data_IF_883028751272
#
_entry.id   IF_883028751272
#
_cell.length_a   1.000
_cell.length_b   1.000
_cell.length_c   1.000
_cell.angle_alpha   90.00
_cell.angle_beta   90.00
_cell.angle_gamma   90.00
#
_symmetry.space_group_name_H-M   'P 1'
#
loop_
_entity.id
_entity.type
_entity.pdbx_description
1 polymer ?
#
# COMPACT_ATOMS: atom_id res chain seq x y z
N UNK A 1 -32.48 -3.67 -3.80
CA UNK A 1 -30.89 -3.62 -3.20
C UNK A 1 -30.85 -4.75 -2.69
N UNK A 2 -29.68 -5.80 -3.03
CA UNK A 2 -28.86 -6.42 -1.99
C UNK A 2 -27.56 -5.26 -1.37
N UNK A 3 -27.61 -5.80 -0.23
CA UNK A 3 -26.23 -5.16 0.32
C UNK A 3 -25.07 -6.15 0.19
N UNK A 4 -25.63 -7.23 -0.10
CA UNK A 4 -24.34 -8.41 0.64
C UNK A 4 -22.98 -8.27 -0.52
N UNK A 5 -23.16 -7.62 -2.04
CA UNK A 5 -21.80 -7.14 -2.61
C UNK A 5 -20.70 -6.22 -1.68
N UNK A 6 -21.65 -5.25 -1.14
CA UNK A 6 -21.18 -4.39 -0.46
C UNK A 6 -20.50 -5.11 0.75
N UNK A 7 -21.51 -5.86 1.49
CA UNK A 7 -20.58 -6.75 2.23
C UNK A 7 -19.35 -7.69 2.11
N UNK A 8 -19.52 -8.16 1.48
CA UNK A 8 -18.34 -8.81 0.33
C UNK A 8 -17.10 -8.60 -0.09
N UNK A 9 -17.56 -7.43 -0.77
CA UNK A 9 -16.18 -6.53 -1.04
C UNK A 9 -15.66 -6.00 -0.38
N UNK A 10 -16.42 -5.28 0.80
CA UNK A 10 -15.67 -4.87 1.69
C UNK A 10 -15.08 -5.54 2.74
N UNK A 11 -15.73 -6.74 3.33
CA UNK A 11 -14.68 -7.98 3.90
C UNK A 11 -13.47 -8.50 3.23
N UNK A 12 -13.35 -8.62 2.13
CA UNK A 12 -12.30 -9.31 1.75
C UNK A 12 -11.21 -8.54 1.66
N UNK A 13 -11.73 -6.91 0.95
CA UNK A 13 -10.58 -6.19 0.90
C UNK A 13 -10.05 -5.78 1.92
N UNK A 14 -10.70 -5.37 2.87
CA UNK A 14 -10.46 -5.43 4.33
C UNK A 14 -8.91 -6.55 5.18
N UNK A 15 -9.45 -7.51 4.52
CA UNK A 15 -8.60 -8.88 5.00
C UNK A 15 -7.65 -8.86 4.34
N UNK A 16 -7.18 -8.48 3.42
CA UNK A 16 -6.29 -8.54 2.35
C UNK A 16 -5.12 -6.72 2.76
N UNK A 17 -5.66 -5.66 2.57
CA UNK A 17 -5.19 -4.93 2.76
C UNK A 17 -4.58 -4.71 4.02
N UNK A 18 -5.18 -5.24 5.42
CA UNK A 18 -4.81 -5.14 6.47
C UNK A 18 -2.98 -5.89 6.85
N UNK A 19 -2.92 -6.74 5.34
CA UNK A 19 -1.63 -7.29 5.78
C UNK A 19 -0.44 -6.30 6.01
N UNK A 20 0.02 -6.25 6.68
CA UNK A 20 1.46 -5.37 7.20
C UNK A 20 2.18 -4.76 5.33
N UNK A 21 2.45 -4.45 4.40
CA UNK A 21 3.36 -4.25 3.42
C UNK A 21 3.84 -2.71 3.63
N UNK A 22 4.38 -2.66 2.02
CA UNK A 22 5.28 -1.42 1.75
C UNK A 22 4.66 -0.93 2.03
N UNK A 23 3.38 -0.25 1.61
CA UNK A 23 2.36 1.00 1.32
C UNK A 23 1.98 1.06 3.05
N UNK A 24 1.60 0.32 3.29
CA UNK A 24 1.15 0.70 4.91
C UNK A 24 2.25 1.36 5.83
N UNK A 25 3.30 0.49 5.66
CA UNK A 25 4.72 0.99 6.25
C UNK A 25 5.39 2.43 6.46
N UNK A 26 4.83 2.99 5.02
CA UNK A 26 5.11 4.29 4.34
C UNK A 26 3.88 5.25 5.01
N UNK A 27 2.75 5.18 4.84
CA UNK A 27 2.03 5.92 5.20
C UNK A 27 2.12 5.97 6.43
N UNK A 28 2.21 5.01 7.67
CA UNK A 28 2.18 5.03 8.18
C UNK A 28 3.47 6.13 9.36
N UNK A 29 5.00 6.06 8.65
CA UNK A 29 6.10 6.37 8.66
C UNK A 29 5.67 8.19 8.84
N UNK A 30 5.11 8.31 7.24
CA UNK A 30 4.16 9.81 7.28
C UNK A 30 3.58 10.29 8.22
N UNK A 31 2.61 9.48 8.30
CA UNK A 31 1.01 9.59 9.37
C UNK A 31 1.91 9.88 10.65
N UNK A 32 2.96 9.77 11.22
CA UNK A 32 3.39 9.66 12.70
C UNK A 32 4.52 11.06 12.68
N UNK A 33 5.19 11.16 11.63
CA UNK A 33 5.69 12.65 10.89
C UNK A 33 4.51 13.80 10.63
N UNK A 34 3.08 13.81 10.77
CA UNK A 34 2.10 14.12 10.51
C UNK A 34 2.50 15.58 8.80
N UNK A 35 3.48 14.61 7.94
CA UNK A 35 3.71 15.15 6.75
C UNK A 35 2.97 14.36 5.86
N UNK A 36 2.42 14.79 4.93
CA UNK A 36 1.68 14.60 3.09
C UNK A 36 0.42 12.62 3.61
N UNK A 37 0.62 12.69 5.00
CA UNK A 37 -0.24 11.40 5.06
C UNK A 37 -1.55 11.13 4.30
N UNK A 38 -2.28 12.74 4.00
CA UNK A 38 -4.10 12.32 4.06
C UNK A 38 -3.51 12.72 2.27
N UNK A 39 -2.32 13.11 1.35
CA UNK A 39 -2.37 13.12 -0.01
C UNK A 39 -1.66 11.49 -0.28
N UNK A 40 -1.06 10.88 0.55
CA UNK A 40 -0.63 10.02 0.78
C UNK A 40 -1.89 8.60 0.29
N UNK A 41 -2.57 8.57 1.47
CA UNK A 41 -3.71 7.95 1.46
C UNK A 41 -4.56 8.02 0.63
N UNK A 42 -5.42 9.39 0.00
CA UNK A 42 -6.00 9.43 -1.12
C UNK A 42 -5.33 8.86 -2.57
N UNK A 43 -3.68 9.01 -2.78
CA UNK A 43 -3.65 8.16 -3.83
C UNK A 43 -3.88 6.64 -3.60
N UNK A 44 -3.15 5.98 -2.69
CA UNK A 44 -3.70 4.86 -2.33
C UNK A 44 -5.21 4.07 -2.04
N UNK A 45 -6.05 5.00 -2.01
CA UNK A 45 -8.06 4.83 -2.21
C UNK A 45 -7.75 4.75 -3.77
N UNK A 46 -7.78 5.95 -4.37
CA UNK A 46 -7.55 6.30 -5.33
C UNK A 46 -7.05 4.69 -6.34
N UNK A 47 -6.23 4.38 -6.22
CA UNK A 47 -5.56 3.61 -7.13
C UNK A 47 -5.67 2.34 -6.83
N UNK A 48 -6.29 1.75 -5.28
CA UNK A 48 -7.06 0.76 -5.29
C UNK A 48 -8.63 0.77 -5.38
N UNK A 49 -9.48 1.90 -6.06
CA UNK A 49 -10.38 1.65 -6.38
C UNK A 49 -10.27 1.66 -8.17
N UNK A 50 -8.91 2.21 -8.65
CA UNK A 50 -9.35 1.66 -10.14
C UNK A 50 -8.63 0.31 -10.06
N UNK A 51 -7.85 0.17 -9.31
CA UNK A 51 -7.19 -1.52 -10.28
C UNK A 51 -8.07 -2.56 -10.00
N UNK A 52 -8.87 -2.46 -8.96
CA UNK A 52 -9.99 -3.34 -8.60
C UNK A 52 -11.21 -3.16 -8.99
N UNK A 53 -11.71 -1.84 -9.94
CA UNK A 53 -12.83 -1.39 -10.82
C UNK A 53 -12.02 -2.13 -12.40
N UNK A 54 -10.88 -2.27 -12.46
CA UNK A 54 -10.31 -2.38 -13.66
C UNK A 54 -10.30 -4.33 -13.47
N UNK A 55 -10.31 -4.75 -12.12
CA UNK A 55 -9.84 -6.45 -11.70
C UNK A 55 -11.53 -7.25 -12.37
N UNK A 56 -12.87 -5.97 -11.50
CA UNK A 56 -14.06 -6.51 -11.39
C UNK A 56 -14.98 -6.30 -12.82
N UNK A 57 -14.47 -5.35 -14.05
CA UNK A 57 -15.07 -4.91 -15.39
C UNK A 57 -14.38 -4.87 -16.41
N UNK A 58 -13.19 -6.03 -16.12
CA UNK A 58 -12.38 -6.92 -17.46
C UNK A 58 -10.79 -6.51 -17.56
N UNK A 59 -10.35 -6.46 -16.33
CA UNK A 59 -8.47 -6.81 -16.72
C UNK A 59 -8.10 -7.84 -16.36
N UNK A 60 -9.07 -8.60 -15.74
CA UNK A 60 -8.71 -9.90 -14.80
C UNK A 60 -8.53 -10.80 -16.10
N UNK A 61 -8.74 -10.90 -16.93
CA UNK A 61 -9.11 -11.93 -18.33
C UNK A 61 -7.75 -11.02 -18.97
N UNK A 62 -7.15 -10.14 -19.04
CA UNK A 62 -6.86 -9.48 -20.09
C UNK A 62 -4.87 -9.78 -19.44
N UNK A 63 -4.86 -9.59 -17.86
CA UNK A 63 -3.71 -10.02 -17.27
C UNK A 63 -3.38 -11.86 -17.41
N UNK A 64 -4.35 -12.71 -17.27
CA UNK A 64 -4.58 -14.11 -17.64
C UNK A 64 -3.61 -14.29 -19.13
N UNK A 65 -4.17 -13.23 -19.87
CA UNK A 65 -3.05 -13.44 -21.23
C UNK A 65 -1.73 -13.19 -21.82
N UNK A 66 -1.66 -12.10 -20.59
CA UNK A 66 0.03 -11.93 -20.99
C UNK A 66 0.37 -11.55 -19.16
N UNK A 67 1.01 -13.01 -18.73
CA UNK A 67 2.04 -13.28 -18.12
C UNK A 67 3.73 -12.45 -18.07
N UNK A 68 3.86 -12.22 -19.54
CA UNK A 68 5.43 -11.02 -19.34
C UNK A 68 5.34 -10.06 -18.83
N UNK A 69 4.19 -9.13 -18.80
CA UNK A 69 4.10 -7.90 -18.18
C UNK A 69 4.06 -8.05 -16.58
N UNK A 70 3.26 -9.17 -15.76
CA UNK A 70 3.61 -9.27 -14.46
C UNK A 70 5.34 -9.23 -14.22
N UNK A 71 5.92 -10.08 -14.98
CA UNK A 71 7.33 -10.19 -14.89
C UNK A 71 7.84 -8.84 -14.95
N UNK A 72 7.65 -8.02 -16.10
CA UNK A 72 8.94 -6.87 -16.09
C UNK A 72 8.31 -5.66 -14.74
N UNK A 73 7.43 -6.01 -14.54
CA UNK A 73 7.26 -5.40 -12.92
C UNK A 73 7.77 -6.24 -11.85
N UNK A 74 7.03 -7.42 -11.89
CA UNK A 74 8.21 -8.39 -10.81
C UNK A 74 9.66 -7.45 -10.79
N UNK A 75 10.58 -7.39 -11.76
CA UNK A 75 11.89 -6.95 -11.31
C UNK A 75 12.12 -5.68 -11.41
N UNK A 76 11.33 -4.71 -12.01
CA UNK A 76 11.57 -3.19 -11.40
C UNK A 76 10.80 -3.08 -10.00
N UNK A 77 10.01 -3.48 -9.29
CA UNK A 77 9.34 -3.47 -8.07
C UNK A 77 10.23 -4.09 -6.81
N UNK A 78 11.08 -5.34 -7.67
CA UNK A 78 12.14 -5.87 -6.49
C UNK A 78 13.27 -5.38 -6.58
N UNK A 79 13.79 -4.46 -7.18
CA UNK A 79 15.02 -3.58 -7.34
C UNK A 79 14.68 -2.02 -6.83
N UNK A 80 13.92 -1.61 -6.91
CA UNK A 80 13.01 -0.53 -6.44
C UNK A 80 12.79 -0.77 -4.80
N UNK A 81 11.97 -1.56 -4.04
CA UNK A 81 12.14 -2.44 -2.74
C UNK A 81 13.83 -2.44 -2.32
N UNK A 82 14.02 -2.86 -3.06
CA UNK A 82 15.84 -3.48 -2.52
C UNK A 82 16.21 -2.29 -2.03
N UNK A 83 15.86 -0.97 -3.02
CA UNK A 83 16.58 0.38 -2.77
C UNK A 83 16.00 1.26 -1.58
N UNK A 84 14.92 0.93 -1.54
CA UNK A 84 13.93 1.35 -0.34
C UNK A 84 13.95 0.58 1.01
N UNK A 85 14.08 -0.69 1.10
CA UNK A 85 15.02 -1.03 2.06
C UNK A 85 16.28 -0.60 2.49
N UNK A 86 17.22 -0.45 1.61
CA UNK A 86 18.38 0.05 2.20
C UNK A 86 18.49 1.29 2.17
N UNK A 87 17.87 2.44 2.11
CA UNK A 87 17.56 3.79 1.97
C UNK A 87 16.53 4.10 3.69
N UNK A 88 15.91 2.52 4.32
CA UNK A 88 15.45 2.81 5.43
C UNK A 88 16.25 2.37 6.32
N UNK A 89 17.24 1.30 6.42
CA UNK A 89 18.70 1.15 6.98
C UNK A 89 19.55 1.89 7.39
N UNK A 90 20.02 2.61 6.43
CA UNK A 90 20.55 4.05 6.36
C UNK A 90 19.95 4.86 6.97
N UNK A 91 18.50 5.27 7.43
CA UNK A 91 18.42 5.84 8.39
C UNK A 91 18.38 5.87 10.31
N UNK A 92 18.47 4.54 10.10
CA UNK A 92 19.12 3.71 11.38
C UNK A 92 19.97 4.55 12.54
N UNK A 93 20.82 5.00 11.53
CA UNK A 93 22.44 5.24 12.42
C UNK A 93 22.45 6.93 12.09
N UNK A 94 21.14 7.63 11.57
CA UNK A 94 20.87 9.08 11.36
C UNK A 94 20.26 9.20 12.89
N UNK A 95 21.40 10.20 13.90
CA UNK A 95 20.91 10.81 15.19
C UNK A 95 19.53 11.41 15.06
N UNK A 96 18.51 10.77 14.59
CA UNK A 96 16.76 11.11 14.65
C UNK A 96 16.66 12.27 15.57
N UNK A 97 17.41 12.34 16.92
CA UNK A 97 17.00 13.37 17.74
C UNK A 97 17.62 14.63 17.36
N UNK A 98 18.41 14.53 17.19
CA UNK A 98 18.95 15.66 16.39
C UNK A 98 18.53 16.59 15.08
N UNK A 99 17.44 15.79 14.69
CA UNK A 99 17.08 15.93 13.59
C UNK A 99 15.45 16.36 13.48
N UNK A 100 15.03 16.40 14.52
CA UNK A 100 13.77 16.92 15.09
C UNK A 100 13.62 18.03 14.78
N UNK A 101 15.31 18.74 15.05
CA UNK A 101 15.62 20.37 14.88
C UNK A 101 15.25 20.70 13.61
N UNK A 102 15.99 19.69 12.76
CA UNK A 102 16.36 20.07 10.93
C UNK A 102 15.24 19.03 10.09
N UNK A 103 13.88 19.80 10.13
CA UNK A 103 13.39 19.24 9.65
C UNK A 103 13.78 18.93 7.98
N UNK A 104 14.35 17.63 7.60
CA UNK A 104 14.13 17.19 6.01
C UNK A 104 12.82 17.47 5.94
N UNK A 105 12.13 18.63 5.33
CA UNK A 105 10.61 18.89 4.43
C UNK A 105 10.77 17.51 3.34
N UNK A 106 10.08 16.54 3.48
CA UNK A 106 9.96 15.91 2.13
C UNK A 106 8.81 16.36 1.27
N UNK A 107 9.63 16.60 0.27
CA UNK A 107 8.86 17.13 -0.93
C UNK A 107 7.44 16.56 -1.25
N UNK A 108 6.55 17.18 -1.69
CA UNK A 108 5.21 16.41 -2.12
C UNK A 108 5.51 15.48 -3.59
N UNK A 109 6.08 16.13 -4.81
CA UNK A 109 6.98 15.05 -5.57
C UNK A 109 7.19 13.95 -5.10
N UNK A 110 8.23 14.08 -4.30
CA UNK A 110 8.89 12.79 -3.69
C UNK A 110 7.81 11.95 -2.84
N UNK A 111 7.00 12.26 -2.27
CA UNK A 111 5.82 11.29 -1.70
C UNK A 111 4.73 11.08 -2.56
N UNK A 112 4.63 11.41 -3.78
CA UNK A 112 3.81 11.27 -5.03
C UNK A 112 4.38 10.05 -5.89
N UNK A 113 5.89 10.12 -5.42
CA UNK A 113 6.57 9.57 -6.64
C UNK A 113 6.44 8.16 -5.76
N UNK A 114 6.96 8.58 -4.76
CA UNK A 114 7.28 6.98 -3.80
C UNK A 114 6.45 6.14 -3.54
N UNK A 115 5.24 6.92 -3.22
CA UNK A 115 3.78 5.67 -3.32
C UNK A 115 3.19 5.29 -4.50
N UNK A 116 3.34 6.02 -5.58
CA UNK A 116 3.51 5.49 -6.35
C UNK A 116 3.96 4.03 -6.87
N UNK A 117 4.99 4.62 -6.40
CA UNK A 117 5.95 3.36 -6.66
C UNK A 117 5.87 2.24 -5.66
N UNK A 118 6.13 2.12 -5.16
CA UNK A 118 5.52 1.39 -3.85
C UNK A 118 4.29 0.59 -4.18
N UNK A 119 3.11 1.22 -4.57
CA UNK A 119 1.85 0.56 -4.69
C UNK A 119 1.74 -0.08 -6.13
N UNK A 120 2.40 0.48 -7.35
CA UNK A 120 2.31 0.15 -8.45
C UNK A 120 3.29 -0.53 -9.11
N UNK A 121 4.96 -0.83 -8.84
CA UNK A 121 5.81 -1.31 -8.67
C UNK A 121 6.00 -2.74 -7.88
N UNK A 122 4.68 -3.15 -7.09
CA UNK A 122 4.78 -3.83 -6.60
C UNK A 122 3.78 -4.96 -7.24
N UNK A 123 4.47 -6.32 -7.28
CA UNK A 123 3.15 -6.57 -8.40
C UNK A 123 2.70 -7.59 -7.76
N UNK A 124 2.49 -7.77 -6.46
CA UNK A 124 1.59 -8.58 -5.20
C UNK A 124 0.11 -7.51 -5.46
N UNK A 125 0.24 -6.16 -5.37
CA UNK A 125 -1.09 -5.59 -5.69
C UNK A 125 -1.73 -6.06 -6.71
N UNK A 126 -1.31 -6.19 -7.69
CA UNK A 126 -1.74 -7.09 -9.08
C UNK A 126 -2.41 -8.33 -9.05
N UNK A 127 -2.15 -9.36 -7.87
CA UNK A 127 -2.39 -10.49 -7.58
C UNK A 127 -3.66 -10.45 -6.70
N UNK A 128 -3.67 -9.53 -5.53
CA UNK A 128 -4.47 -9.30 -4.78
C UNK A 128 -5.73 -8.58 -5.68
N UNK A 129 -5.29 -7.54 -6.02
CA UNK A 129 -6.45 -6.01 -6.03
C UNK A 129 -7.21 -6.91 -7.64
N UNK A 130 -6.27 -7.17 -8.61
CA UNK A 130 -6.55 -7.05 -10.14
C UNK A 130 -7.22 -8.42 -10.33
N UNK A 131 -6.60 -9.47 -9.48
CA UNK A 131 -6.81 -11.30 -9.77
C UNK A 131 -7.85 -11.73 -8.54
N UNK A 132 -7.26 -11.59 -7.57
CA UNK A 132 -8.27 -12.16 -6.65
C UNK A 132 -9.53 -11.25 -6.29
N UNK A 133 -9.43 -9.93 -5.57
CA UNK A 133 -10.57 -9.06 -5.36
C UNK A 133 -11.51 -9.06 -6.76
N UNK A 134 -10.41 -8.99 -7.98
CA UNK A 134 -11.32 -8.56 -9.42
C UNK A 134 -11.61 -9.67 -9.74
N UNK A 135 -11.22 -11.16 -9.51
CA UNK A 135 -12.02 -12.39 -10.04
C UNK A 135 -13.45 -12.60 -9.12
N UNK A 136 -13.19 -12.96 -7.99
CA UNK A 136 -15.03 -12.50 -7.32
C UNK A 136 -15.46 -11.44 -7.38
N UNK A 137 -15.42 -10.35 -7.66
CA UNK A 137 -16.08 -9.35 -7.68
C UNK A 137 -16.66 -9.64 -9.65
N UNK A 138 -16.12 -9.56 -10.56
CA UNK A 138 -16.70 -10.41 -11.90
C UNK A 138 -17.74 -11.73 -11.39
N UNK A 139 -17.69 -12.24 -10.85
CA UNK A 139 -18.34 -13.35 -10.48
C UNK A 139 -19.90 -12.64 -10.19
N UNK A 140 -20.15 -11.78 -9.84
CA UNK A 140 -20.90 -10.89 -9.25
C UNK A 140 -21.97 -10.76 -10.39
N UNK A 141 -23.41 -10.34 -10.29
CA UNK A 141 -24.58 -10.35 -11.52
C UNK A 141 -23.58 -9.22 -12.26
N UNK A 142 -23.94 -8.62 -12.96
CA UNK A 142 -23.65 -7.40 -13.89
C UNK A 142 -24.94 -6.27 -13.07
N UNK A 143 -25.40 -6.45 -12.48
CA UNK A 143 -25.94 -4.83 -11.71
C UNK A 143 -25.91 -5.31 -10.61
N UNK A 144 -24.86 -5.88 -9.52
CA UNK A 144 -24.66 -5.97 -8.64
C UNK A 144 -22.91 -5.87 -8.33
N UNK A 145 -22.12 -5.94 -9.34
CA UNK A 145 -20.63 -5.84 -9.49
C UNK A 145 -20.16 -4.21 -9.27
N UNK A 146 -21.00 -3.44 -9.60
CA UNK A 146 -20.91 -1.61 -8.92
C UNK A 146 -20.71 -1.83 -6.99
N UNK A 147 -21.96 -2.24 -6.87
CA UNK A 147 -22.04 -2.50 -5.77
C UNK A 147 -20.91 -3.42 -4.93
N UNK A 148 -20.26 -4.24 -5.44
CA UNK A 148 -19.11 -4.82 -4.95
C UNK A 148 -17.99 -4.07 -4.62
N UNK A 149 -17.57 -3.51 -6.06
CA UNK A 149 -16.19 -1.93 -5.62
C UNK A 149 -16.74 -0.95 -5.28
N UNK A 150 -18.29 -0.46 -4.58
CA UNK A 150 -18.48 -0.02 -3.66
C UNK A 150 -17.65 0.13 -2.27
N UNK A 151 -18.15 -1.28 -2.12
CA UNK A 151 -17.63 -2.14 -0.90
C UNK A 151 -15.78 -1.92 -0.73
N UNK A 152 -15.08 -2.45 -1.43
CA UNK A 152 -14.34 -2.69 -1.72
C UNK A 152 -13.32 -1.23 -1.17
N UNK A 153 -14.00 -0.29 -1.85
CA UNK A 153 -13.09 1.21 -1.83
C UNK A 153 -13.80 1.96 -0.54
N UNK A 154 -15.00 1.21 0.24
CA UNK A 154 -15.19 1.88 1.50
C UNK A 154 -14.25 1.24 2.36
N UNK A 155 -13.81 0.05 2.34
CA UNK A 155 -12.66 -1.02 3.04
C UNK A 155 -11.76 0.57 3.16
N UNK A 156 -11.04 0.08 2.01
CA UNK A 156 -9.73 1.07 1.37
C UNK A 156 -9.80 2.16 2.23
N UNK A 157 -10.91 3.42 2.10
CA UNK A 157 -11.44 4.32 2.82
C UNK A 157 -11.10 4.38 4.34
N UNK A 158 -11.70 3.31 4.88
CA UNK A 158 -12.07 3.23 6.48
C UNK A 158 -10.72 2.94 6.85
N UNK A 159 -9.86 1.69 6.13
CA UNK A 159 -8.28 1.50 6.41
C UNK A 159 -7.13 2.70 6.59
N UNK A 160 -7.28 3.04 5.19
CA UNK A 160 -6.28 4.21 5.29
C UNK A 160 -6.40 5.18 6.05
N UNK A 161 -7.49 6.02 6.53
CA UNK A 161 -8.12 7.01 7.44
C UNK A 161 -7.69 6.58 8.90
N UNK A 162 -8.28 5.13 9.05
CA UNK A 162 -7.87 4.67 10.26
C UNK A 162 -6.31 4.49 10.42
N UNK A 163 -5.53 4.23 9.53
CA UNK A 163 -3.75 4.18 9.19
C UNK A 163 -3.67 6.11 9.80
N UNK A 164 -3.94 6.71 9.15
CA UNK A 164 -3.84 8.34 9.11
C UNK A 164 -3.41 8.78 10.83
N UNK A 165 -4.66 8.10 11.48
CA UNK A 165 -5.38 8.61 12.48
C UNK A 165 -4.51 7.86 13.86
N UNK A 166 -4.35 6.60 13.66
CA UNK A 166 -3.36 5.48 14.62
C UNK A 166 -1.92 6.37 14.65
N UNK A 167 -1.35 6.38 13.24
CA UNK A 167 -0.20 6.79 13.38
C UNK A 167 0.30 8.50 13.95
N UNK A 168 -0.79 9.38 13.85
CA UNK A 168 -0.93 10.52 15.16
C UNK A 168 -0.94 10.27 16.13
N UNK A 169 -1.77 9.40 16.15
CA UNK A 169 -2.03 8.68 17.83
C UNK A 169 -0.98 7.95 18.75
N UNK A 170 0.18 7.50 17.91
CA UNK A 170 1.10 7.30 18.07
C UNK A 170 2.54 7.87 17.90
N UNK A 171 2.32 9.19 17.61
CA UNK A 171 3.58 10.29 17.55
C UNK A 171 3.80 10.74 18.52
N UNK A 172 3.36 10.75 20.16
CA UNK A 172 4.49 10.82 21.07
C UNK A 172 5.38 9.58 21.70
N UNK A 173 5.04 8.16 21.37
CA UNK A 173 5.68 7.15 21.09
C UNK A 173 7.31 7.34 20.43
N UNK A 174 6.98 7.96 19.48
CA UNK A 174 8.09 8.35 18.45
C UNK A 174 9.59 9.25 19.23
N UNK A 175 9.07 9.73 20.21
CA UNK A 175 9.94 11.18 20.94
C UNK A 175 10.71 10.26 21.19
N UNK A 176 11.23 8.85 21.13
CA UNK A 176 12.19 7.82 21.73
C UNK A 176 12.89 7.43 20.23
N UNK A 177 13.93 7.80 20.15
CA UNK A 177 15.05 7.17 19.38
C UNK A 177 14.76 6.19 18.86
N UNK A 178 14.88 4.95 19.69
CA UNK A 178 14.53 3.18 19.75
C UNK A 178 12.92 3.09 18.85
N UNK A 179 12.38 4.43 19.07
CA UNK A 179 10.89 3.96 18.09
C UNK A 179 10.91 3.83 16.82
N UNK A 180 11.94 5.04 16.36
CA UNK A 180 12.27 5.22 15.13
C UNK A 180 13.27 3.83 14.62
N UNK A 181 14.21 3.62 15.52
CA UNK A 181 15.24 2.26 15.09
C UNK A 181 14.02 1.21 14.76
N UNK A 182 13.02 0.82 15.38
CA UNK A 182 12.05 0.07 15.14
C UNK A 182 11.81 -0.42 13.68
N UNK A 183 11.00 1.00 13.88
CA UNK A 183 10.24 1.29 12.36
C UNK A 183 10.84 1.21 11.26
N UNK A 184 11.99 2.65 11.29
CA UNK A 184 13.13 1.58 9.83
C UNK A 184 13.72 0.60 10.39
N UNK A 185 13.64 -0.79 10.92
CA UNK A 185 13.81 -1.34 10.79
C UNK A 185 13.04 -2.68 10.43
N UNK A 186 11.73 -2.33 10.79
CA UNK A 186 10.86 -2.83 10.49
C UNK A 186 10.14 -2.75 9.15
N UNK A 187 10.38 -1.16 8.67
CA UNK A 187 9.76 -0.70 7.13
C UNK A 187 11.15 -1.77 6.20
N UNK A 188 12.84 -1.55 6.38
CA UNK A 188 13.85 -1.90 5.56
C UNK A 188 13.36 -3.57 5.46
N UNK A 189 13.22 -4.43 6.68
CA UNK A 189 13.35 -5.99 6.80
C UNK A 189 11.88 -6.38 5.39
N UNK A 190 10.62 -5.50 6.14
CA UNK A 190 9.55 -6.22 5.54
C UNK A 190 10.09 -5.60 3.70
N UNK A 191 10.45 -4.63 3.54
CA UNK A 191 10.63 -4.02 2.13
C UNK A 191 11.70 -5.49 1.15
N UNK A 192 12.43 -5.65 1.80
CA UNK A 192 13.51 -7.10 1.50
C UNK A 192 12.95 -7.88 1.55
N UNK A 193 12.61 -8.62 2.46
CA UNK A 193 11.84 -9.42 2.41
C UNK A 193 10.44 -9.86 1.48
N UNK A 194 9.42 -8.53 1.15
CA UNK A 194 8.97 -8.38 0.14
C UNK A 194 9.60 -8.25 -1.20
N UNK A 195 10.99 -7.89 -1.52
CA UNK A 195 11.62 -7.82 -2.56
C UNK A 195 12.41 -9.53 -2.99
N UNK A 196 12.87 -9.92 -1.96
CA UNK A 196 13.05 -11.68 -2.17
C UNK A 196 12.06 -12.40 -2.47
N UNK A 197 10.78 -12.23 -1.91
CA UNK A 197 9.63 -12.94 -2.19
C UNK A 197 9.41 -12.87 -3.73
N UNK A 198 9.32 -11.64 -4.09
CA UNK A 198 9.05 -11.00 -5.73
C UNK A 198 10.36 -11.55 -6.54
N UNK A 199 12.06 -12.25 -5.98
CA UNK A 199 12.73 -12.60 -6.77
C UNK A 199 12.67 -14.35 -6.38
N UNK A 200 12.27 -14.95 -5.65
CA UNK A 200 11.98 -16.36 -5.43
C UNK A 200 10.80 -16.93 -5.76
N UNK A 201 9.47 -16.15 -5.50
CA UNK A 201 8.39 -16.96 -6.61
C UNK A 201 8.38 -15.80 -7.61
#
# INVERSE_FOLDING_TARGET
>A
MSWLPVVQGYTLTLGLIMAIGAQNALLLAQSIRNQHQWLMAGICIALDIILVACGVFGLGLLIENNPEFVVWFKWGGAGFLLWYGWQSFRQINEDQSLKMSKQVVTTRRSIILATLAVSLLNPHVYLDTVVLIGSVGAQMPTDQRGWFVVGTAAASCTWFISLCVAGRLLQPLFNRAIAWKILHSVVGVTMWAIALSLVLL
#
